data_IF_866768252031
#
_entry.id   IF_866768252031
#
_cell.length_a   1.000
_cell.length_b   1.000
_cell.length_c   1.000
_cell.angle_alpha   90.00
_cell.angle_beta   90.00
_cell.angle_gamma   90.00
#
_symmetry.space_group_name_H-M   'P 1'
#
loop_
_entity.id
_entity.type
_entity.pdbx_description
1 polymer ?
#
# COMPACT_ATOMS: atom_id res chain seq x y z
N UNK A 1 41.16 12.71 19.40
CA UNK A 1 40.20 13.76 19.13
C UNK A 1 38.35 13.01 18.61
N UNK A 2 37.71 13.59 20.16
CA UNK A 2 36.32 12.92 20.05
C UNK A 2 35.54 14.06 19.04
N UNK A 3 34.44 13.32 18.17
CA UNK A 3 33.98 13.92 17.32
C UNK A 3 32.58 14.18 18.20
N UNK A 4 31.78 14.96 18.15
CA UNK A 4 31.13 15.53 18.82
C UNK A 4 29.74 14.59 17.73
N UNK A 5 29.68 13.26 18.02
CA UNK A 5 28.01 12.48 17.69
C UNK A 5 26.88 13.30 18.16
N UNK A 6 26.38 14.03 16.62
CA UNK A 6 25.30 14.71 16.35
C UNK A 6 24.19 14.22 17.10
N UNK A 7 23.41 14.94 17.86
CA UNK A 7 21.93 14.70 18.83
C UNK A 7 21.10 14.17 17.77
N UNK A 8 21.29 13.49 16.29
CA UNK A 8 20.10 13.32 15.90
C UNK A 8 19.78 11.88 15.22
N UNK A 9 20.91 11.11 15.81
CA UNK A 9 20.97 9.79 15.21
C UNK A 9 19.67 9.21 15.86
N UNK A 10 18.34 9.06 15.04
CA UNK A 10 17.50 8.10 15.39
C UNK A 10 17.56 7.24 15.16
N UNK A 11 17.35 5.84 15.88
CA UNK A 11 17.21 4.57 15.92
C UNK A 11 16.80 4.23 14.36
N UNK A 12 16.91 3.18 13.91
CA UNK A 12 16.32 2.52 12.66
C UNK A 12 16.03 1.57 13.47
N UNK A 13 14.61 1.32 13.89
CA UNK A 13 14.41 0.09 14.98
C UNK A 13 14.07 -1.27 13.78
N UNK A 14 13.62 -0.84 12.95
CA UNK A 14 12.82 -1.72 11.62
C UNK A 14 14.24 -3.02 10.94
N UNK A 15 15.27 -2.12 10.88
CA UNK A 15 16.85 -2.19 10.75
C UNK A 15 17.16 -3.37 12.23
N UNK A 16 17.13 -2.51 13.02
CA UNK A 16 17.80 -3.43 14.17
C UNK A 16 16.63 -4.71 14.46
N UNK A 17 15.84 -4.60 14.21
CA UNK A 17 14.95 -5.62 14.09
C UNK A 17 15.58 -6.84 13.54
N UNK A 18 15.87 -6.95 12.47
CA UNK A 18 16.49 -8.23 11.43
C UNK A 18 17.74 -8.29 11.49
N UNK A 19 18.15 -7.11 12.12
CA UNK A 19 19.80 -7.51 12.57
C UNK A 19 20.04 -8.75 13.45
N UNK A 20 19.54 -7.60 14.54
CA UNK A 20 19.33 -8.51 15.74
C UNK A 20 18.98 -10.44 16.02
N UNK A 21 20.13 -10.82 16.44
CA UNK A 21 20.50 -12.33 16.76
C UNK A 21 20.25 -12.63 15.23
N UNK A 22 20.96 -12.32 14.48
CA UNK A 22 20.85 -12.72 12.95
C UNK A 22 19.24 -13.43 12.18
N UNK A 23 18.12 -12.29 12.66
CA UNK A 23 17.52 -12.79 12.78
C UNK A 23 16.94 -13.01 10.99
N UNK A 24 17.57 -11.71 9.98
CA UNK A 24 17.39 -11.98 8.77
C UNK A 24 17.78 -13.35 8.00
N UNK A 25 18.94 -13.83 8.90
CA UNK A 25 19.42 -14.65 8.31
C UNK A 25 18.72 -16.00 8.40
N UNK A 26 18.13 -15.90 9.72
CA UNK A 26 16.91 -17.34 10.24
C UNK A 26 16.15 -17.27 9.20
N UNK A 27 15.19 -16.14 9.01
CA UNK A 27 14.19 -16.26 8.33
C UNK A 27 14.48 -16.70 6.38
N UNK A 28 15.84 -16.12 6.14
CA UNK A 28 15.83 -16.42 4.98
C UNK A 28 16.12 -18.13 4.97
N UNK A 29 16.85 -18.93 5.81
CA UNK A 29 16.71 -19.96 5.94
C UNK A 29 15.71 -20.98 6.48
N UNK A 30 14.66 -20.59 7.15
CA UNK A 30 13.58 -21.14 7.56
C UNK A 30 11.98 -21.10 6.93
N UNK A 31 12.44 -19.83 5.68
CA UNK A 31 11.56 -19.22 5.10
C UNK A 31 11.31 -19.08 4.18
N UNK A 32 10.32 -19.72 3.08
CA UNK A 32 10.07 -19.63 1.41
C UNK A 32 9.86 -18.23 1.29
N UNK A 33 10.64 -17.48 0.85
CA UNK A 33 10.99 -16.16 0.79
C UNK A 33 10.70 -15.90 -0.62
N UNK A 34 9.75 -14.71 -1.43
CA UNK A 34 9.91 -14.78 -2.81
C UNK A 34 11.15 -13.70 -3.06
N UNK A 35 11.89 -13.79 -4.09
CA UNK A 35 13.14 -12.97 -4.29
C UNK A 35 12.75 -11.68 -3.98
N UNK A 36 11.67 -10.88 -4.91
CA UNK A 36 11.63 -9.38 -4.08
C UNK A 36 11.98 -9.67 -2.64
N UNK A 37 10.99 -10.31 -1.94
CA UNK A 37 10.92 -10.03 -0.53
C UNK A 37 12.88 -9.83 0.42
N UNK A 38 13.43 -10.78 -0.77
CA UNK A 38 14.75 -10.77 0.12
C UNK A 38 15.04 -9.63 -0.66
N UNK A 39 15.17 -9.05 -1.87
CA UNK A 39 15.76 -7.85 -2.37
C UNK A 39 15.60 -6.71 -1.72
N UNK A 40 13.86 -6.56 -0.93
CA UNK A 40 13.83 -5.05 -0.45
C UNK A 40 14.45 -5.04 1.08
N UNK A 41 14.20 -6.58 1.88
CA UNK A 41 14.97 -6.47 3.01
C UNK A 41 16.25 -6.38 2.96
N UNK A 42 17.24 -6.72 1.93
CA UNK A 42 18.71 -6.95 1.64
C UNK A 42 19.14 -5.24 1.67
N UNK A 43 18.38 -4.88 0.40
CA UNK A 43 18.64 -3.25 0.13
C UNK A 43 18.04 -2.84 1.65
N UNK A 44 17.11 -2.87 2.34
CA UNK A 44 17.19 -1.79 3.23
C UNK A 44 18.14 -1.81 4.51
N UNK A 45 18.54 -3.12 4.53
CA UNK A 45 19.89 -3.35 5.68
C UNK A 45 21.00 -2.29 5.35
N UNK A 46 21.25 -2.54 3.91
CA UNK A 46 22.52 -1.90 3.36
C UNK A 46 22.06 -0.38 3.24
N UNK A 47 20.99 -0.02 3.30
CA UNK A 47 20.64 1.27 3.37
C UNK A 47 21.44 2.65 4.00
N UNK A 48 22.21 3.47 3.44
CA UNK A 48 22.92 4.21 4.18
C UNK A 48 23.92 3.77 5.19
N UNK A 49 24.16 2.80 4.25
CA UNK A 49 25.77 2.15 4.81
C UNK A 49 26.92 2.19 3.24
N UNK A 50 27.96 2.15 3.58
CA UNK A 50 28.65 1.82 2.59
C UNK A 50 28.72 0.73 1.40
N UNK A 51 27.92 -0.07 2.28
CA UNK A 51 27.29 -1.46 1.45
C UNK A 51 26.67 -1.32 0.42
N UNK A 52 26.15 -0.18 0.43
CA UNK A 52 25.19 0.71 -1.19
C UNK A 52 25.85 1.39 -1.74
N UNK A 53 27.57 1.26 -1.43
CA UNK A 53 28.14 2.79 -2.09
C UNK A 53 28.49 3.90 -1.36
N UNK A 54 28.95 4.92 -1.93
CA UNK A 54 28.78 6.31 -1.12
C UNK A 54 29.79 7.09 -2.25
N UNK A 55 29.92 8.20 -1.80
CA UNK A 55 30.53 9.45 -2.69
C UNK A 55 31.40 10.19 -1.23
N UNK A 56 32.84 10.48 -1.63
CA UNK A 56 33.49 11.07 -0.99
C UNK A 56 33.47 12.90 -1.42
N UNK A 57 33.34 13.60 -0.46
CA UNK A 57 33.37 14.59 -0.56
C UNK A 57 34.83 15.17 -0.20
N UNK A 58 35.69 16.01 -0.60
CA UNK A 58 36.96 16.49 0.26
C UNK A 58 36.69 17.92 -0.19
N UNK A 59 37.35 18.84 0.98
CA UNK A 59 37.61 20.40 0.82
C UNK A 59 38.63 20.88 -0.36
N UNK A 60 38.37 21.75 -1.30
CA UNK A 60 38.97 21.88 -2.50
C UNK A 60 39.80 22.65 -1.70
N UNK A 61 39.98 23.83 -0.07
CA UNK A 61 40.95 24.42 0.41
C UNK A 61 42.23 23.73 0.43
N UNK A 62 43.38 24.17 -0.11
CA UNK A 62 44.70 23.23 -0.01
C UNK A 62 44.93 22.95 1.76
N UNK A 63 44.86 24.12 2.53
CA UNK A 63 45.07 24.00 4.42
C UNK A 63 43.93 23.17 4.96
N UNK A 64 43.05 22.19 3.91
CA UNK A 64 42.06 21.76 4.58
C UNK A 64 41.49 20.66 4.73
N UNK A 65 42.28 19.62 5.12
CA UNK A 65 41.91 18.06 4.95
C UNK A 65 40.59 17.41 5.41
N UNK A 66 39.71 18.41 5.27
CA UNK A 66 38.01 17.83 5.97
C UNK A 66 37.89 17.12 4.66
N UNK A 67 37.23 15.72 4.80
CA UNK A 67 36.53 14.83 3.81
C UNK A 67 34.75 14.49 4.19
N UNK A 68 33.98 14.19 3.77
CA UNK A 68 32.35 13.72 4.33
C UNK A 68 32.52 12.84 3.28
N UNK A 69 32.06 11.37 3.61
CA UNK A 69 31.48 10.45 3.15
C UNK A 69 29.83 10.52 3.04
N UNK A 70 29.05 10.17 2.24
CA UNK A 70 27.71 10.26 1.86
C UNK A 70 27.25 8.86 1.44
N UNK A 71 26.80 8.07 2.44
CA UNK A 71 26.49 6.50 1.66
C UNK A 71 25.12 6.85 0.59
N UNK A 72 25.14 6.05 -0.46
CA UNK A 72 23.62 5.94 -1.09
C UNK A 72 22.75 5.55 -0.28
N UNK A 73 21.63 5.66 -0.89
CA UNK A 73 19.94 4.93 -0.18
C UNK A 73 19.42 3.84 -0.71
N UNK A 74 18.94 3.02 -0.70
CA UNK A 74 17.98 1.71 -1.12
C UNK A 74 17.23 2.33 -1.88
N UNK A 75 16.50 3.75 -1.52
CA UNK A 75 15.14 4.98 -2.40
C UNK A 75 14.13 3.57 -2.85
N UNK A 76 14.17 2.51 -2.18
CA UNK A 76 12.90 1.23 -1.55
C UNK A 76 12.15 1.66 -0.92
N UNK A 77 10.68 1.60 -1.27
CA UNK A 77 9.59 1.89 -0.10
C UNK A 77 9.02 1.22 0.80
N UNK A 78 9.63 0.03 0.69
CA UNK A 78 10.10 -0.45 2.67
C UNK A 78 10.52 -0.45 3.77
N UNK A 79 11.71 0.32 3.13
CA UNK A 79 12.39 0.77 3.69
C UNK A 79 12.18 2.30 4.15
N UNK A 80 11.86 2.22 5.89
CA UNK A 80 11.83 3.70 6.32
C UNK A 80 11.61 4.97 6.51
N UNK A 81 12.85 4.84 6.08
CA UNK A 81 13.42 6.21 5.92
C UNK A 81 13.58 6.88 4.67
N UNK A 82 13.84 6.22 3.29
CA UNK A 82 13.38 6.17 2.05
C UNK A 82 12.51 6.51 1.58
N UNK A 83 11.07 5.44 2.38
CA UNK A 83 9.41 5.65 1.81
C UNK A 83 9.04 6.86 2.31
N UNK A 84 9.77 7.65 3.44
CA UNK A 84 9.20 8.90 3.95
C UNK A 84 9.59 9.70 3.22
N UNK A 85 10.75 9.63 2.98
CA UNK A 85 11.18 10.79 1.65
C UNK A 85 10.73 10.88 0.02
N UNK A 86 10.14 9.83 -0.16
CA UNK A 86 9.50 9.27 -1.13
C UNK A 86 7.79 9.79 -1.05
N UNK A 87 7.33 9.52 0.14
CA UNK A 87 6.08 10.18 0.48
C UNK A 87 5.44 11.56 0.50
N UNK A 88 7.03 12.35 1.29
CA UNK A 88 7.04 13.73 1.25
C UNK A 88 7.38 14.57 -0.11
N UNK A 89 8.43 13.66 -1.05
CA UNK A 89 8.22 14.51 -2.21
C UNK A 89 7.12 14.36 -3.16
N UNK A 90 6.11 12.89 -3.34
CA UNK A 90 5.31 12.77 -3.59
C UNK A 90 4.31 13.46 -3.52
N UNK A 91 3.92 14.09 -2.35
CA UNK A 91 2.51 14.71 -1.69
C UNK A 91 3.22 16.25 -2.02
N UNK A 92 4.73 16.74 -2.38
CA UNK A 92 4.75 18.41 -2.97
C UNK A 92 4.60 17.94 -4.14
N UNK A 93 5.13 17.42 -4.87
CA UNK A 93 4.64 17.25 -6.34
C UNK A 93 3.18 17.27 -6.64
N UNK A 94 2.70 16.11 -6.06
CA UNK A 94 0.87 16.19 -6.19
C UNK A 94 0.11 17.08 -6.52
N UNK A 95 0.69 17.72 -4.76
CA UNK A 95 -0.34 19.18 -4.62
C UNK A 95 -0.49 20.21 -5.58
N UNK A 96 0.97 20.59 -6.25
CA UNK A 96 0.65 21.06 -7.54
C UNK A 96 0.06 20.75 -8.54
N UNK A 97 -0.20 19.95 -9.01
CA UNK A 97 -0.97 19.24 -10.20
C UNK A 97 -2.22 19.05 -10.25
N UNK A 98 -2.34 18.87 -8.76
CA UNK A 98 -4.14 18.66 -8.14
C UNK A 98 -4.58 19.81 -8.73
N UNK A 99 -6.44 19.57 -9.27
CA UNK A 99 -7.33 21.23 -9.72
C UNK A 99 -7.95 21.23 -8.32
N UNK A 100 -8.23 22.32 -8.35
CA UNK A 100 -8.55 23.18 -7.36
C UNK A 100 -10.42 23.35 -7.35
N UNK A 101 -10.66 21.83 -7.04
CA UNK A 101 -12.13 21.55 -7.04
C UNK A 101 -12.28 20.49 -5.81
N UNK A 102 -13.82 20.07 -5.72
CA UNK A 102 -13.79 18.97 -4.61
C UNK A 102 -13.48 18.19 -5.09
N UNK A 103 -12.48 17.37 -3.99
CA UNK A 103 -13.06 16.12 -4.06
C UNK A 103 -13.26 14.73 -3.59
N UNK A 104 -13.54 13.78 -3.61
CA UNK A 104 -14.19 12.72 -2.96
C UNK A 104 -13.11 11.39 -2.88
N UNK A 105 -12.82 10.71 -1.56
CA UNK A 105 -12.24 9.54 -1.11
C UNK A 105 -13.23 8.66 -1.26
N UNK A 106 -12.79 7.50 -1.45
CA UNK A 106 -13.39 6.20 -1.32
C UNK A 106 -12.47 4.75 -0.98
N UNK A 107 -13.06 4.09 -0.36
CA UNK A 107 -12.29 2.60 -0.16
C UNK A 107 -13.27 1.43 -0.80
N UNK A 108 -12.60 0.63 -1.85
CA UNK A 108 -13.17 -0.70 -2.20
C UNK A 108 -12.61 -1.30 -2.06
N UNK A 109 -13.28 -2.67 -1.13
CA UNK A 109 -12.78 -4.00 -0.32
C UNK A 109 -13.60 -5.16 -1.11
N UNK A 110 -13.25 -6.43 -1.05
CA UNK A 110 -13.56 -7.58 -1.05
C UNK A 110 -13.93 -8.09 -0.13
N UNK A 111 -15.09 -9.51 0.00
CA UNK A 111 -14.94 -10.48 1.11
C UNK A 111 -14.11 -11.04 1.55
N UNK A 112 -13.25 -11.20 3.05
CA UNK A 112 -12.19 -11.50 2.99
C UNK A 112 -11.89 -13.16 2.29
N UNK A 113 -13.16 -13.74 2.32
CA UNK A 113 -13.04 -15.29 1.98
C UNK A 113 -12.86 -14.97 0.30
N UNK A 114 -12.08 -13.94 -0.14
CA UNK A 114 -11.69 -14.03 -1.35
C UNK A 114 -10.09 -13.49 -1.28
N UNK A 115 -9.58 -13.28 0.19
CA UNK A 115 -8.29 -12.40 -0.04
C UNK A 115 -7.47 -13.96 -0.33
N UNK A 116 -7.72 -15.03 0.02
CA UNK A 116 -6.63 -16.33 -0.09
C UNK A 116 -6.21 -16.42 -1.47
N UNK A 117 -7.12 -16.16 -2.65
CA UNK A 117 -7.09 -16.22 -3.20
C UNK A 117 -6.42 -14.90 -4.18
N UNK A 118 -6.74 -13.77 -3.67
CA UNK A 118 -5.48 -12.79 -4.47
C UNK A 118 -4.54 -13.07 -3.62
N UNK A 119 -4.03 -13.48 -2.69
CA UNK A 119 -2.96 -14.32 -2.17
C UNK A 119 -1.72 -14.88 -2.81
N UNK A 120 -2.29 -16.13 -3.26
CA UNK A 120 -2.01 -16.89 -3.93
C UNK A 120 -1.73 -16.58 -5.56
N UNK A 121 -2.59 -15.94 -5.82
CA UNK A 121 -2.57 -15.89 -7.34
C UNK A 121 -2.64 -14.26 -7.63
N UNK A 122 -1.27 -13.49 -7.17
CA UNK A 122 -1.24 -12.15 -6.99
C UNK A 122 -1.64 -11.57 -8.66
N UNK A 123 -1.24 -12.27 -9.31
CA UNK A 123 -1.69 -11.89 -10.97
C UNK A 123 -2.65 -11.02 -10.77
N UNK A 124 -4.11 -11.66 -10.26
CA UNK A 124 -5.21 -10.83 -9.98
C UNK A 124 -5.61 -9.70 -9.80
N UNK A 125 -4.40 -9.47 -8.87
CA UNK A 125 -4.40 -7.41 -8.39
C UNK A 125 -4.50 -6.55 -9.32
N UNK A 126 -3.75 -7.16 -10.40
CA UNK A 126 -3.81 -6.24 -11.72
C UNK A 126 -4.88 -5.28 -12.48
N UNK A 127 -6.01 -6.19 -12.12
CA UNK A 127 -7.09 -5.84 -12.74
C UNK A 127 -7.84 -5.06 -11.26
N UNK A 128 -8.24 -5.30 -10.44
CA UNK A 128 -9.00 -4.59 -8.91
C UNK A 128 -8.63 -3.17 -9.24
N UNK A 129 -7.48 -2.44 -9.73
CA UNK A 129 -7.77 -0.78 -9.75
C UNK A 129 -8.47 -0.58 -10.64
N UNK A 130 -8.26 -0.67 -12.06
CA UNK A 130 -8.77 -0.96 -13.42
C UNK A 130 -10.50 -0.67 -12.62
N UNK A 131 -11.16 -2.19 -11.90
CA UNK A 131 -12.32 -1.95 -12.08
C UNK A 131 -12.80 -1.32 -10.95
N UNK A 132 -12.44 -0.70 -9.91
CA UNK A 132 -12.82 0.61 -9.09
C UNK A 132 -12.48 1.70 -9.94
N UNK A 133 -11.81 2.33 -10.71
CA UNK A 133 -11.55 3.37 -11.48
C UNK A 133 -12.59 3.52 -12.62
N UNK A 134 -12.46 2.26 -13.08
CA UNK A 134 -13.19 2.30 -14.35
C UNK A 134 -15.21 2.44 -13.85
N UNK A 135 -15.37 1.83 -12.98
CA UNK A 135 -16.95 2.58 -12.35
C UNK A 135 -17.17 3.65 -12.20
N UNK A 136 -16.40 4.55 -11.84
CA UNK A 136 -16.28 6.09 -11.84
C UNK A 136 -15.88 6.23 -13.31
N UNK A 137 -15.43 6.26 -13.90
CA UNK A 137 -14.74 6.88 -15.44
C UNK A 137 -15.73 6.67 -15.95
N UNK A 138 -16.87 5.40 -16.06
CA UNK A 138 -17.46 5.05 -16.95
C UNK A 138 -19.05 5.98 -16.43
N UNK A 139 -19.21 6.29 -15.52
CA UNK A 139 -20.45 7.03 -15.03
C UNK A 139 -20.37 8.41 -15.55
N UNK A 140 -19.22 8.57 -15.33
CA UNK A 140 -18.99 10.46 -16.12
C UNK A 140 -18.49 9.94 -17.20
N UNK A 141 -17.91 9.11 -18.32
CA UNK A 141 -18.30 9.41 -19.72
C UNK A 141 -19.79 9.61 -20.28
N UNK A 142 -20.84 8.65 -19.47
CA UNK A 142 -22.00 8.65 -19.98
C UNK A 142 -22.41 10.37 -19.87
N UNK A 143 -21.86 11.03 -18.99
CA UNK A 143 -22.53 12.36 -18.88
C UNK A 143 -21.67 13.30 -19.84
N UNK A 144 -20.91 12.43 -20.52
CA UNK A 144 -19.79 13.31 -21.81
C UNK A 144 -18.69 14.39 -20.59
N UNK A 145 -18.29 13.71 -19.40
CA UNK A 145 -17.51 14.67 -18.50
C UNK A 145 -16.07 13.61 -18.10
N UNK A 146 -14.99 14.49 -18.68
CA UNK A 146 -13.52 13.86 -18.01
C UNK A 146 -13.09 14.39 -16.80
N UNK A 147 -12.71 13.54 -15.57
CA UNK A 147 -12.89 13.30 -14.38
C UNK A 147 -11.39 12.92 -14.08
N UNK A 148 -10.55 13.62 -13.14
CA UNK A 148 -9.47 13.45 -12.34
C UNK A 148 -9.92 11.94 -11.45
N UNK A 149 -8.82 11.10 -11.53
CA UNK A 149 -9.02 10.49 -10.75
C UNK A 149 -7.35 9.58 -10.30
N UNK A 150 -7.02 9.02 -9.54
CA UNK A 150 -5.94 8.55 -8.64
C UNK A 150 -6.02 7.44 -7.37
N UNK A 151 -5.38 6.93 -7.52
CA UNK A 151 -5.49 5.69 -6.11
C UNK A 151 -4.60 4.41 -6.52
N UNK A 152 -4.36 4.21 -4.76
CA UNK A 152 -3.11 2.77 -4.85
C UNK A 152 -4.34 1.43 -4.41
N UNK A 153 -2.94 0.20 -4.72
CA UNK A 153 -3.89 -0.81 -4.57
C UNK A 153 -3.04 -1.06 -2.76
N UNK A 154 -3.58 -1.44 -1.82
CA UNK A 154 -3.04 -2.13 -1.10
C UNK A 154 -3.71 -3.75 -0.89
N UNK A 155 -2.44 -4.38 -0.31
CA UNK A 155 -2.35 -5.68 0.19
C UNK A 155 -2.78 -5.88 1.43
N UNK A 156 -2.40 -5.12 2.59
CA UNK A 156 -2.10 -5.05 4.32
C UNK A 156 -3.37 -4.17 4.66
N UNK A 157 -3.67 -5.01 5.62
CA UNK A 157 -4.25 -4.16 6.57
C UNK A 157 -4.10 -3.29 8.09
N UNK A 158 -4.72 -2.84 8.96
CA UNK A 158 -4.03 -1.67 10.09
C UNK A 158 -3.51 -3.08 10.86
N UNK A 159 -3.06 -4.57 10.97
CA UNK A 159 -2.86 -5.82 11.73
C UNK A 159 -1.41 -5.84 10.77
N UNK A 160 -1.37 -5.41 9.86
CA UNK A 160 -0.36 -6.52 8.80
C UNK A 160 -0.67 -7.57 8.25
N UNK A 161 -2.17 -7.91 8.82
CA UNK A 161 -3.01 -8.91 7.95
C UNK A 161 -2.86 -8.94 6.60
N UNK A 162 -3.15 -9.97 5.62
CA UNK A 162 -3.21 -9.58 4.22
C UNK A 162 -4.78 -9.18 4.17
N UNK A 163 -4.89 -8.19 2.99
CA UNK A 163 -6.49 -7.63 3.29
C UNK A 163 -6.29 -6.59 2.01
N UNK A 164 -6.59 -7.13 1.19
CA UNK A 164 -6.64 -6.91 -0.64
C UNK A 164 -7.69 -5.50 -0.54
N UNK A 165 -7.25 -4.27 -0.66
CA UNK A 165 -8.40 -3.21 -0.84
C UNK A 165 -7.77 -2.20 -1.73
N UNK A 166 -8.44 -1.32 -2.27
CA UNK A 166 -8.17 0.07 -3.64
C UNK A 166 -8.78 1.26 -2.89
N UNK A 167 -7.61 2.06 -2.76
CA UNK A 167 -7.83 3.34 -2.06
C UNK A 167 -8.13 4.31 -3.42
N UNK A 168 -9.12 5.37 -3.35
CA UNK A 168 -9.19 5.69 -4.81
C UNK A 168 -9.38 7.50 -4.28
N UNK A 169 -9.29 8.62 -4.72
CA UNK A 169 -9.56 9.95 -4.54
C UNK A 169 -10.40 9.96 -6.42
N UNK A 170 -11.52 10.65 -6.23
CA UNK A 170 -11.39 11.60 -7.59
C UNK A 170 -12.29 13.10 -7.07
N UNK A 171 -12.63 13.75 -8.67
CA UNK A 171 -12.75 14.97 -8.50
C UNK A 171 -14.47 14.88 -8.47
N UNK A 172 -15.36 15.80 -7.82
CA UNK A 172 -16.84 15.71 -7.46
C UNK A 172 -17.00 16.57 -8.87
N UNK A 173 -16.90 16.23 -10.22
CA UNK A 173 -17.72 16.74 -10.91
C UNK A 173 -16.26 16.08 -12.23
N UNK A 174 -16.40 16.70 -13.98
CA UNK A 174 -14.84 16.66 -14.81
C UNK A 174 -15.28 17.64 -15.61
N UNK A 175 -15.10 18.01 -16.32
CA UNK A 175 -14.81 19.20 -17.26
C UNK A 175 -15.50 18.28 -18.89
N UNK A 176 -16.29 18.92 -19.64
CA UNK A 176 -17.17 18.36 -20.59
C UNK A 176 -16.71 19.21 -21.78
N UNK A 177 -16.68 19.06 -23.10
CA UNK A 177 -16.30 18.95 -24.39
C UNK A 177 -16.22 20.29 -24.88
N UNK A 178 -16.81 21.34 -23.65
CA UNK A 178 -16.87 22.47 -24.21
C UNK A 178 -15.56 23.22 -22.73
N UNK A 179 -14.83 22.65 -22.62
CA UNK A 179 -14.46 22.65 -21.28
C UNK A 179 -14.80 23.42 -19.82
N UNK A 180 -16.15 23.24 -19.88
CA UNK A 180 -16.88 23.96 -19.05
C UNK A 180 -16.65 22.43 -17.32
N UNK A 181 -16.75 23.43 -16.46
CA UNK A 181 -16.93 22.60 -15.50
C UNK A 181 -18.08 21.72 -15.07
N UNK A 182 -18.63 20.37 -14.78
CA UNK A 182 -19.82 19.76 -14.37
C UNK A 182 -19.54 19.32 -12.92
N UNK A 183 -20.30 19.70 -11.75
CA UNK A 183 -20.37 18.88 -10.80
C UNK A 183 -21.08 17.77 -11.29
N UNK A 184 -20.66 16.29 -10.48
CA UNK A 184 -21.04 15.28 -10.67
C UNK A 184 -20.73 14.39 -9.36
N UNK A 185 -22.04 13.66 -8.76
CA UNK A 185 -22.09 12.79 -7.39
C UNK A 185 -22.35 11.49 -8.26
N UNK A 186 -21.86 10.54 -7.13
CA UNK A 186 -22.02 8.75 -7.46
C UNK A 186 -23.09 8.59 -6.44
N UNK A 187 -23.45 7.54 -6.73
CA UNK A 187 -24.60 6.65 -6.54
C UNK A 187 -23.40 5.09 -5.29
N UNK A 188 -23.44 5.67 -4.36
CA UNK A 188 -22.81 4.53 -3.58
C UNK A 188 -22.81 3.14 -3.90
N UNK A 189 -24.78 2.98 -4.06
CA UNK A 189 -25.04 2.01 -3.78
C UNK A 189 -24.72 0.78 -5.56
N UNK A 190 -25.05 1.70 -6.14
CA UNK A 190 -24.54 1.43 -7.72
C UNK A 190 -23.08 0.86 -8.17
N UNK A 191 -22.30 2.08 -7.47
CA UNK A 191 -20.74 1.91 -7.64
C UNK A 191 -20.57 0.40 -6.71
N UNK A 192 -20.86 0.37 -5.56
CA UNK A 192 -20.95 -1.10 -4.93
C UNK A 192 -20.96 -1.74 -5.97
N UNK A 193 -22.76 -2.60 -6.63
CA UNK A 193 -23.02 -2.78 -7.31
C UNK A 193 -22.18 -3.59 -8.22
N UNK A 194 -21.80 -2.34 -8.82
CA UNK A 194 -20.63 -2.58 -10.10
C UNK A 194 -19.31 -2.87 -9.61
N UNK A 195 -19.12 -2.95 -8.95
CA UNK A 195 -17.72 -3.50 -8.22
C UNK A 195 -17.68 -4.79 -8.12
N UNK A 196 -19.20 -5.23 -7.16
CA UNK A 196 -19.43 -6.36 -7.12
C UNK A 196 -19.13 -7.20 -8.05
N UNK A 197 -19.75 -7.19 -9.44
CA UNK A 197 -20.26 -7.28 -10.41
C UNK A 197 -18.89 -7.72 -10.98
N UNK A 198 -17.90 -6.70 -11.05
CA UNK A 198 -16.61 -6.93 -11.78
C UNK A 198 -15.33 -7.62 -11.16
N UNK A 199 -15.43 -7.52 -10.39
CA UNK A 199 -14.79 -8.86 -9.57
C UNK A 199 -15.23 -10.08 -9.64
N UNK A 200 -16.58 -10.28 -9.33
CA UNK A 200 -17.08 -11.46 -9.68
C UNK A 200 -16.91 -12.28 -11.06
N UNK A 201 -17.38 -11.40 -12.01
CA UNK A 201 -17.08 -12.25 -13.41
C UNK A 201 -15.78 -11.69 -13.92
N UNK A 202 -14.61 -11.47 -13.22
CA UNK A 202 -13.88 -11.57 -13.53
C UNK A 202 -13.00 -13.03 -12.64
N UNK A 203 -13.29 -13.24 -11.58
CA UNK A 203 -12.74 -14.96 -11.23
C UNK A 203 -13.70 -15.63 -11.96
N UNK A 204 -14.73 -15.54 -12.23
CA UNK A 204 -15.63 -16.58 -12.90
C UNK A 204 -14.28 -16.71 -14.46
N UNK A 205 -14.13 -15.47 -14.54
CA UNK A 205 -13.80 -16.02 -16.69
C UNK A 205 -11.79 -16.53 -16.71
N UNK A 206 -11.74 -16.66 -14.92
CA UNK A 206 -9.75 -17.05 -14.63
C UNK A 206 -10.13 -18.75 -14.33
N UNK A 207 -11.13 -19.12 -14.10
CA UNK A 207 -11.24 -20.27 -13.26
C UNK A 207 -10.07 -21.39 -13.54
N UNK A 208 -10.13 -21.74 -14.89
CA UNK A 208 -8.90 -22.11 -15.27
C UNK A 208 -7.30 -22.26 -15.31
N UNK A 209 -7.28 -21.07 -14.90
CA UNK A 209 -5.82 -20.40 -14.76
C UNK A 209 -5.48 -19.94 -12.91
N UNK A 210 -6.66 -20.24 -12.07
CA UNK A 210 -5.94 -20.03 -10.91
C UNK A 210 -6.12 -21.02 -9.97
N UNK A 211 -4.66 -21.03 -9.06
CA UNK A 211 -4.59 -21.75 -7.79
C UNK A 211 -4.87 -22.02 -6.57
N UNK A 212 -6.03 -22.66 -6.72
CA UNK A 212 -6.79 -22.68 -5.46
C UNK A 212 -5.91 -22.85 -4.08
N UNK A 213 -6.22 -21.97 -3.14
CA UNK A 213 -5.65 -21.82 -1.39
C UNK A 213 -5.79 -23.35 -0.85
N UNK A 214 -5.51 -23.61 0.28
CA UNK A 214 -5.70 -24.99 1.15
C UNK A 214 -7.42 -25.36 1.67
N UNK A 215 -8.06 -23.74 1.45
CA UNK A 215 -9.15 -23.86 2.07
C UNK A 215 -10.68 -23.77 1.14
N UNK A 216 -9.62 -24.02 -0.14
CA UNK A 216 -11.09 -23.81 -1.12
C UNK A 216 -10.62 -25.06 -2.03
N UNK A 217 -9.43 -25.94 -1.45
CA UNK A 217 -9.34 -27.62 -2.66
C UNK A 217 -10.45 -28.45 -2.93
N UNK A 218 -11.62 -28.11 -1.80
CA UNK A 218 -12.92 -29.38 -2.03
C UNK A 218 -13.38 -28.55 -3.21
N UNK A 219 -13.10 -27.80 -4.23
CA UNK A 219 -13.49 -26.70 -5.10
C UNK A 219 -12.93 -27.88 -6.40
N UNK A 220 -14.11 -28.55 -7.18
CA UNK A 220 -13.47 -29.41 -7.91
C UNK A 220 -13.53 -29.16 -9.82
N UNK A 221 -14.95 -28.59 -9.59
CA UNK A 221 -15.40 -27.98 -10.78
C UNK A 221 -15.98 -26.45 -10.77
N UNK A 222 -16.53 -26.34 -12.38
CA UNK A 222 -16.87 -24.80 -12.26
C UNK A 222 -18.06 -24.43 -11.56
N UNK A 223 -19.08 -25.36 -11.23
CA UNK A 223 -20.26 -25.16 -11.12
C UNK A 223 -20.64 -25.09 -9.53
N UNK A 224 -19.31 -25.59 -8.87
CA UNK A 224 -18.75 -25.13 -7.70
C UNK A 224 -18.05 -23.95 -7.03
N UNK A 225 -17.35 -23.54 -7.97
CA UNK A 225 -16.36 -22.35 -8.38
C UNK A 225 -17.35 -21.26 -8.51
N UNK A 226 -18.55 -21.34 -9.43
CA UNK A 226 -19.50 -20.65 -9.32
C UNK A 226 -20.52 -20.21 -8.35
N UNK A 227 -20.57 -21.17 -7.49
CA UNK A 227 -21.49 -21.32 -6.49
C UNK A 227 -20.58 -20.37 -5.12
N UNK A 228 -19.39 -20.34 -5.03
CA UNK A 228 -18.53 -20.08 -4.35
C UNK A 228 -18.62 -18.26 -4.54
N UNK A 229 -17.81 -18.09 -5.66
CA UNK A 229 -18.14 -16.88 -5.92
C UNK A 229 -19.52 -15.84 -5.90
N UNK A 230 -19.95 -16.73 -6.47
CA UNK A 230 -21.67 -15.98 -6.46
C UNK A 230 -22.22 -16.12 -5.05
N UNK A 231 -21.88 -16.62 -3.95
CA UNK A 231 -21.99 -16.31 -2.60
C UNK A 231 -20.75 -16.12 -1.72
N UNK A 232 -19.98 -15.39 -2.46
CA UNK A 232 -18.68 -14.59 -1.46
C UNK A 232 -19.69 -13.75 -1.30
N UNK A 233 -18.78 -13.30 0.30
CA UNK A 233 -19.54 -11.77 0.75
C UNK A 233 -21.25 -11.60 1.16
N UNK A 234 -22.00 -13.00 1.04
CA UNK A 234 -23.22 -13.19 1.34
C UNK A 234 -23.53 -13.19 2.84
N UNK A 235 -24.50 -12.66 3.73
CA UNK A 235 -24.73 -12.84 4.85
C UNK A 235 -25.36 -14.01 5.20
N UNK A 236 -26.06 -14.65 6.46
CA UNK A 236 -27.28 -15.32 6.25
C UNK A 236 -28.20 -15.63 5.87
N UNK A 237 -28.61 -14.23 5.73
CA UNK A 237 -29.87 -14.02 4.70
C UNK A 237 -29.70 -14.03 3.33
N UNK A 238 -28.10 -14.48 2.88
CA UNK A 238 -28.40 -13.89 1.17
C UNK A 238 -27.94 -12.86 0.70
N UNK A 239 -28.24 -11.54 1.63
CA UNK A 239 -27.85 -10.49 1.27
C UNK A 239 -26.24 -10.12 1.19
N UNK A 240 -26.11 -9.05 -0.16
CA UNK A 240 -24.59 -9.41 -0.55
C UNK A 240 -24.24 -8.13 0.47
N UNK A 241 -22.50 -8.32 1.13
CA UNK A 241 -22.13 -7.81 1.82
C UNK A 241 -20.76 -7.48 1.40
N UNK A 242 -20.74 -6.71 0.29
CA UNK A 242 -19.04 -5.94 -0.42
C UNK A 242 -19.23 -4.38 0.10
N UNK A 243 -17.63 -4.21 0.84
CA UNK A 243 -17.69 -3.07 1.21
C UNK A 243 -16.98 -1.67 -0.01
N UNK A 244 -18.11 -0.93 0.21
CA UNK A 244 -17.25 0.59 -0.49
C UNK A 244 -17.88 1.70 -0.09
N UNK A 245 -16.62 2.16 0.63
CA UNK A 245 -16.96 3.64 1.38
C UNK A 245 -16.78 4.83 0.80
N UNK A 246 -17.18 5.84 1.21
CA UNK A 246 -17.38 7.22 0.56
C UNK A 246 -17.30 8.13 1.78
N UNK A 247 -16.18 9.19 1.67
CA UNK A 247 -15.49 9.50 2.45
C UNK A 247 -16.47 11.41 2.43
N UNK A 248 -16.25 11.71 3.12
CA UNK A 248 -17.19 13.37 2.99
C UNK A 248 -16.21 14.11 2.06
N UNK A 249 -16.70 15.11 0.62
CA UNK A 249 -16.25 15.37 -0.51
C UNK A 249 -15.26 16.24 0.77
N UNK A 250 -13.94 17.09 -0.09
CA UNK A 250 -13.30 18.00 0.55
C UNK A 250 -12.79 18.68 -0.49
N UNK A 251 -12.50 20.51 -0.47
CA UNK A 251 -12.11 21.30 -1.27
C UNK A 251 -10.84 21.34 -1.15
N UNK A 252 -9.88 20.42 -0.05
CA UNK A 252 -8.67 20.70 0.45
C UNK A 252 -7.65 19.83 -0.07
N UNK A 253 -7.33 20.29 -2.04
CA UNK A 253 -6.32 19.22 -2.37
C UNK A 253 -5.21 19.00 -1.84
N UNK A 254 -4.59 19.68 -0.50
CA UNK A 254 -3.06 19.65 0.28
C UNK A 254 -3.80 18.46 1.33
N UNK A 255 -5.13 18.04 1.72
CA UNK A 255 -5.48 17.42 2.33
C UNK A 255 -5.81 15.70 1.78
N UNK A 256 -6.11 15.87 0.36
CA UNK A 256 -6.40 14.70 -0.42
C UNK A 256 -5.24 14.48 -0.41
N UNK A 257 -4.03 14.83 -1.25
CA UNK A 257 -2.65 14.45 -1.83
C UNK A 257 -2.06 13.66 -0.78
N UNK A 258 -2.10 14.93 0.74
CA UNK A 258 -1.49 14.04 2.18
C UNK A 258 -2.04 12.69 2.87
N UNK A 259 -3.68 12.65 2.62
CA UNK A 259 -4.42 11.51 2.70
C UNK A 259 -3.77 10.39 1.94
N UNK A 260 -3.46 10.03 0.44
CA UNK A 260 -3.15 9.03 -0.28
C UNK A 260 -1.77 9.09 -0.45
N UNK A 261 -0.90 9.72 -0.22
CA UNK A 261 0.47 9.85 -0.02
C UNK A 261 1.05 9.03 0.90
N UNK A 262 0.48 8.99 2.44
CA UNK A 262 0.22 7.99 3.15
C UNK A 262 -0.01 6.34 2.59
N UNK A 263 -0.64 6.16 1.55
CA UNK A 263 -0.92 4.88 1.34
C UNK A 263 -0.30 4.48 -0.23
N UNK A 264 0.17 5.13 -1.20
CA UNK A 264 0.63 5.47 -2.18
C UNK A 264 2.52 5.33 -1.95
N UNK A 265 2.97 6.23 -0.80
CA UNK A 265 4.65 5.56 -0.94
C UNK A 265 5.24 5.55 0.87
N UNK A 266 3.82 5.83 1.83
CA UNK A 266 4.54 5.46 2.98
C UNK A 266 4.43 3.67 3.24
N UNK A 267 5.86 3.70 4.03
CA UNK A 267 6.44 1.92 3.71
C UNK A 267 5.27 1.80 4.69
N UNK A 268 5.17 0.16 4.91
CA UNK A 268 3.79 -0.48 5.90
C UNK A 268 4.33 -0.21 7.37
N UNK A 269 5.60 -0.25 7.86
CA UNK A 269 6.17 0.09 9.15
C UNK A 269 6.50 1.04 9.17
N UNK A 270 6.55 1.83 9.65
CA UNK A 270 7.15 3.33 10.25
C UNK A 270 7.94 3.28 11.82
N UNK A 271 9.02 3.72 11.40
CA UNK A 271 10.03 3.77 12.23
C UNK A 271 9.49 4.36 14.21
N UNK A 272 8.33 4.96 13.86
CA UNK A 272 7.43 5.41 15.10
C UNK A 272 6.69 4.64 16.08
N UNK A 273 7.00 3.54 15.08
CA UNK A 273 5.46 2.73 16.03
C UNK A 273 6.51 1.16 16.02
N UNK A 274 7.92 1.60 16.11
CA UNK A 274 8.63 0.56 16.71
C UNK A 274 8.95 0.70 18.35
N UNK A 275 9.02 0.31 18.85
CA UNK A 275 9.51 0.28 20.39
C UNK A 275 10.74 -1.02 20.48
N UNK A 276 12.11 -0.96 20.93
CA UNK A 276 12.47 -2.18 20.65
C UNK A 276 12.62 -2.27 22.40
N UNK A 277 12.56 -3.23 23.10
CA UNK A 277 12.90 -3.42 24.30
C UNK A 277 13.72 -4.50 24.95
N UNK A 278 14.61 -4.56 25.85
CA UNK A 278 15.61 -5.94 25.91
C UNK A 278 14.94 -7.46 26.35
N UNK A 279 13.51 -7.25 26.88
CA UNK A 279 13.13 -8.97 26.82
C UNK A 279 12.07 -8.79 26.00
N UNK A 280 11.82 -8.09 24.78
CA UNK A 280 10.52 -8.54 24.04
C UNK A 280 10.41 -7.35 22.75
N UNK A 281 10.26 -7.79 21.61
CA UNK A 281 9.65 -6.92 20.42
C UNK A 281 8.62 -6.73 20.72
N UNK A 282 8.19 -5.30 21.50
CA UNK A 282 7.26 -5.11 21.07
C UNK A 282 6.74 -4.18 19.80
N UNK A 283 5.98 -4.39 18.74
CA UNK A 283 5.76 -3.75 17.89
C UNK A 283 4.58 -2.66 18.53
N UNK A 284 5.13 -1.58 18.65
CA UNK A 284 3.99 -0.17 18.96
C UNK A 284 3.37 0.31 18.12
N UNK A 285 2.03 0.29 17.11
CA UNK A 285 1.38 0.69 16.30
C UNK A 285 0.59 1.65 17.07
N UNK A 286 0.84 2.85 16.45
CA UNK A 286 0.17 3.75 16.45
C UNK A 286 -1.73 3.85 16.67
N UNK A 287 -2.20 3.04 16.57
CA UNK A 287 -3.55 2.41 16.31
C UNK A 287 -3.13 0.93 17.67
N UNK A 288 -3.43 0.94 19.09
CA UNK A 288 -4.31 -0.50 19.57
C UNK A 288 -4.03 -1.83 19.54
N UNK A 289 -3.02 -1.82 18.51
CA UNK A 289 -2.71 -3.29 18.67
C UNK A 289 -1.09 -3.65 19.17
N UNK A 290 -1.18 -4.47 20.05
CA UNK A 290 0.19 -4.92 20.57
C UNK A 290 0.40 -6.37 20.40
N UNK A 291 1.12 -6.38 19.24
CA UNK A 291 1.68 -8.05 17.98
C UNK A 291 3.57 -7.81 19.39
N UNK A 292 2.65 -9.29 20.44
CA UNK A 292 3.98 -10.01 21.27
C UNK A 292 4.92 -10.89 19.80
N UNK A 293 5.88 -10.32 20.08
CA UNK A 293 6.63 -11.88 19.18
C UNK A 293 7.47 -11.82 20.55
N UNK A 294 7.48 -13.05 20.88
CA UNK A 294 8.05 -14.11 21.60
C UNK A 294 9.13 -14.63 20.81
N UNK A 295 10.32 -14.49 21.04
CA UNK A 295 11.41 -14.84 21.03
C UNK A 295 11.40 -16.03 22.34
N UNK A 296 11.46 -17.06 22.01
CA UNK A 296 12.65 -18.25 22.83
C UNK A 296 13.79 -17.60 22.66
N UNK A 297 14.46 -17.93 23.82
CA UNK A 297 15.78 -17.90 24.59
C UNK A 297 16.47 -19.09 24.51
#
# INVERSE_FOLDING_TARGET
MSFPMKKDFQPRPLKSLFERNKAWAEIMETTQLREIEIEVVTKMLACGTPMMGFREYCCENENCDHQKLVCFTCKGRGCPSCGKKLTDNWIKTTIKRLPNVKWQHGTFTMPHSLWPLFELNRWLLGKLFPFAADNLLYAAKKRGLTMGIFGALHTYGRKLNWNTHIHLSWTMGGINQNEKWKSMQFDLAKVRKRWMWNVRQYLLSVWGKIYLPESLQHIRDYDEWKRFILNAGKNAEGKDYWHVYFADPTSNAKKTAKYLGRYLKKPPVSGRGLSITMAEVVLRYDFLTIIRVTTKI
#
